data_IF_818146079508
#
_entry.id   IF_818146079508
#
_cell.length_a   1.000
_cell.length_b   1.000
_cell.length_c   1.000
_cell.angle_alpha   90.00
_cell.angle_beta   90.00
_cell.angle_gamma   90.00
#
_symmetry.space_group_name_H-M   'P 1'
#
loop_
_entity.id
_entity.type
_entity.pdbx_description
1 polymer ?
#
# COMPACT_ATOMS: atom_id res chain seq x y z
N UNK A 1 -27.74 14.75 12.51
CA UNK A 1 -27.23 15.05 13.68
C UNK A 1 -25.77 15.04 13.27
N UNK A 2 -25.70 16.87 12.84
CA UNK A 2 -23.97 17.25 12.44
C UNK A 2 -23.01 16.97 13.20
N UNK A 3 -21.93 16.48 13.30
CA UNK A 3 -21.28 16.16 13.93
C UNK A 3 -19.96 17.42 13.91
N UNK A 4 -20.24 18.66 14.54
CA UNK A 4 -19.62 19.81 14.77
C UNK A 4 -18.72 19.28 15.48
N UNK A 5 -17.23 18.40 14.79
CA UNK A 5 -15.89 17.97 15.49
C UNK A 5 -15.10 19.59 15.11
N UNK A 6 -13.82 19.36 15.99
CA UNK A 6 -12.84 20.44 16.18
C UNK A 6 -12.27 20.46 14.99
N UNK A 7 -11.18 21.01 14.65
CA UNK A 7 -10.54 20.78 13.51
C UNK A 7 -9.01 20.13 13.64
N UNK A 8 -9.02 20.03 15.01
CA UNK A 8 -8.36 18.97 15.76
C UNK A 8 -8.19 17.79 15.85
N UNK A 9 -9.42 17.37 16.03
CA UNK A 9 -10.21 16.12 16.01
C UNK A 9 -9.94 15.64 14.66
N UNK A 10 -10.31 16.75 13.36
CA UNK A 10 -10.40 16.20 11.91
C UNK A 10 -9.22 15.39 11.37
N UNK A 11 -8.25 16.71 12.16
CA UNK A 11 -6.52 16.11 11.92
C UNK A 11 -6.16 15.26 12.89
N UNK A 12 -6.69 14.73 13.43
CA UNK A 12 -5.99 13.25 14.22
C UNK A 12 -6.63 12.34 13.60
N UNK A 13 -7.54 12.28 13.32
CA UNK A 13 -8.33 11.16 12.39
C UNK A 13 -8.18 10.82 11.17
N UNK A 14 -7.77 12.04 9.97
CA UNK A 14 -6.90 11.64 9.29
C UNK A 14 -5.49 11.46 9.24
N UNK A 15 -4.74 11.70 10.41
CA UNK A 15 -3.51 11.41 10.18
C UNK A 15 -3.38 9.98 10.75
N UNK A 16 -4.46 9.33 11.71
CA UNK A 16 -4.30 8.11 12.27
C UNK A 16 -4.76 7.21 11.12
N UNK A 17 -5.74 7.60 9.57
CA UNK A 17 -6.56 6.91 8.94
C UNK A 17 -5.11 6.73 7.71
N UNK A 18 -4.52 8.07 7.64
CA UNK A 18 -3.22 7.74 6.83
C UNK A 18 -2.15 6.60 7.75
N UNK A 19 -1.91 6.87 8.94
CA UNK A 19 -1.17 5.97 9.61
C UNK A 19 -1.08 4.29 9.03
N UNK A 20 -2.86 4.14 9.70
CA UNK A 20 -3.45 2.47 9.51
C UNK A 20 -3.01 1.72 8.17
N UNK A 21 -3.04 3.36 7.45
CA UNK A 21 -3.28 2.64 5.89
C UNK A 21 -1.89 2.38 5.13
N UNK A 22 -0.35 3.34 6.23
CA UNK A 22 0.46 2.98 5.01
C UNK A 22 0.68 1.88 5.87
N UNK A 23 0.62 1.32 7.20
CA UNK A 23 0.57 0.27 7.92
C UNK A 23 0.50 -1.11 7.38
N UNK A 24 -0.98 -0.78 6.72
CA UNK A 24 -1.74 -1.44 5.81
C UNK A 24 -1.02 -2.00 4.49
N UNK A 25 -0.91 -1.32 3.77
CA UNK A 25 -0.12 -1.48 2.64
C UNK A 25 1.47 -1.73 2.43
N UNK A 26 2.15 -2.06 3.65
CA UNK A 26 3.23 -2.06 3.90
C UNK A 26 3.08 -3.94 4.30
N UNK A 27 2.03 -3.92 5.44
CA UNK A 27 1.80 -5.32 5.43
C UNK A 27 1.25 -6.29 3.94
N UNK A 28 0.71 -5.68 3.48
CA UNK A 28 -0.10 -5.88 2.52
C UNK A 28 1.32 -6.81 0.89
N UNK A 29 2.18 -5.52 1.25
CA UNK A 29 3.04 -5.79 0.63
C UNK A 29 4.41 -7.27 0.83
N UNK A 30 4.27 -6.97 2.07
CA UNK A 30 5.21 -7.99 2.40
C UNK A 30 4.16 -9.33 2.62
N UNK A 31 3.37 -9.39 2.68
CA UNK A 31 2.24 -10.70 2.27
C UNK A 31 2.61 -11.31 1.16
N UNK A 32 2.48 -10.03 0.14
CA UNK A 32 2.71 -10.93 -1.51
C UNK A 32 4.06 -11.37 -1.45
N UNK A 33 4.97 -11.09 -0.89
CA UNK A 33 6.45 -11.75 -1.01
C UNK A 33 7.15 -12.29 -0.25
N UNK A 34 6.07 -12.60 0.83
CA UNK A 34 6.46 -13.71 2.21
C UNK A 34 6.04 -15.24 1.72
N UNK A 35 4.96 -15.16 1.01
CA UNK A 35 3.92 -16.48 0.49
C UNK A 35 4.64 -16.77 -1.10
N UNK A 36 3.39 -17.34 -1.26
CA UNK A 36 3.45 -18.15 -2.96
C UNK A 36 2.67 -17.00 -3.99
N UNK A 37 3.07 -15.73 -3.29
CA UNK A 37 1.89 -14.72 -4.04
C UNK A 37 0.29 -14.98 -4.03
N UNK A 38 -0.30 -16.49 -3.31
CA UNK A 38 -1.83 -16.88 -3.61
C UNK A 38 -2.41 -16.11 -2.33
N UNK A 39 -3.62 -16.10 -2.80
CA UNK A 39 -5.04 -15.09 -1.98
C UNK A 39 -5.54 -16.34 -2.16
N UNK A 40 -6.44 -16.86 -0.80
CA UNK A 40 -6.97 -17.94 -1.52
C UNK A 40 -8.69 -16.68 -0.94
N UNK A 41 -9.53 -16.56 -1.74
CA UNK A 41 -10.94 -16.19 -1.56
C UNK A 41 -11.88 -16.77 -1.33
N UNK A 42 -12.14 -18.34 -0.46
CA UNK A 42 -13.30 -19.26 -0.82
C UNK A 42 -13.86 -19.07 -1.85
N UNK A 43 -15.03 -19.46 -1.97
CA UNK A 43 -15.82 -19.57 -3.19
C UNK A 43 -15.09 -18.70 -4.39
N UNK A 44 -14.82 -18.03 -4.37
CA UNK A 44 -14.14 -17.20 -5.39
C UNK A 44 -12.87 -18.05 -6.34
N UNK A 45 -12.11 -18.89 -5.03
CA UNK A 45 -11.17 -19.57 -5.70
C UNK A 45 -9.66 -19.03 -5.33
N UNK A 46 -8.34 -19.53 -5.78
CA UNK A 46 -7.26 -18.34 -5.18
C UNK A 46 -6.72 -18.03 -6.93
N UNK A 47 -6.10 -16.85 -6.37
CA UNK A 47 -5.68 -15.71 -6.85
C UNK A 47 -4.47 -15.49 -6.62
N UNK A 48 -3.57 -14.81 -7.76
CA UNK A 48 -2.40 -14.32 -7.16
C UNK A 48 -2.12 -12.70 -7.20
N UNK A 49 -1.66 -12.18 -6.03
CA UNK A 49 -1.39 -10.46 -5.62
C UNK A 49 0.14 -10.67 -5.62
N UNK A 50 0.08 -9.08 -6.38
CA UNK A 50 1.51 -8.53 -6.88
C UNK A 50 1.53 -7.25 -6.31
N UNK A 51 2.61 -6.48 -6.09
CA UNK A 51 3.04 -5.24 -6.44
C UNK A 51 3.38 -5.10 -7.89
N UNK A 52 3.17 -4.43 -8.43
CA UNK A 52 3.41 -4.09 -9.52
C UNK A 52 4.13 -2.53 -10.32
N UNK A 53 4.18 -1.90 -11.32
CA UNK A 53 5.75 -0.76 -11.82
C UNK A 53 5.32 0.23 -10.47
N UNK A 54 4.69 0.89 -9.43
CA UNK A 54 5.02 1.46 -8.50
C UNK A 54 4.51 1.41 -7.66
N UNK A 55 5.72 1.67 -6.38
CA UNK A 55 5.70 1.86 -4.46
C UNK A 55 6.34 2.92 -4.32
N UNK A 56 5.72 3.41 -3.90
CA UNK A 56 6.00 5.05 -2.98
C UNK A 56 5.87 4.75 -1.41
N UNK A 57 7.17 4.98 -1.04
CA UNK A 57 7.57 5.29 0.39
C UNK A 57 8.11 6.60 1.09
N UNK A 58 6.94 6.23 2.40
CA UNK A 58 7.30 7.76 3.09
C UNK A 58 7.77 7.91 4.39
N UNK A 59 8.56 9.00 4.92
CA UNK A 59 9.16 8.74 6.20
C UNK A 59 7.98 9.07 6.87
N UNK A 60 7.68 8.15 8.19
CA UNK A 60 7.02 8.95 9.46
C UNK A 60 7.13 9.72 10.22
N UNK A 61 8.75 10.19 10.44
CA UNK A 61 9.18 11.56 11.01
C UNK A 61 9.04 12.79 10.35
N UNK A 62 8.16 13.73 10.50
CA UNK A 62 8.34 14.95 10.58
C UNK A 62 9.04 15.81 9.08
N UNK A 63 9.94 15.33 8.18
CA UNK A 63 10.10 16.13 6.91
C UNK A 63 9.89 14.55 5.61
N UNK A 64 8.40 14.63 5.63
CA UNK A 64 8.16 13.98 4.62
C UNK A 64 8.68 13.73 3.34
N UNK A 65 9.75 12.68 3.09
CA UNK A 65 10.44 12.58 2.52
C UNK A 65 10.11 11.07 1.26
N UNK A 66 9.42 11.66 0.77
CA UNK A 66 8.67 10.70 -0.55
C UNK A 66 9.72 9.75 -0.84
N UNK A 67 9.68 8.60 -1.49
CA UNK A 67 10.89 7.98 -2.82
C UNK A 67 9.96 6.95 -3.65
N UNK A 68 9.87 7.39 -4.39
CA UNK A 68 8.82 7.17 -5.56
C UNK A 68 9.69 5.61 -6.10
N UNK A 69 9.56 4.34 -6.50
CA UNK A 69 10.29 3.25 -7.16
C UNK A 69 9.41 3.31 -8.84
N UNK A 70 9.58 2.88 -9.65
CA UNK A 70 9.20 2.83 -10.58
C UNK A 70 10.06 1.53 -11.62
N UNK A 71 8.75 0.95 -12.16
CA UNK A 71 9.35 -0.43 -13.55
C UNK A 71 9.83 -1.35 -13.06
N UNK A 72 9.98 -2.74 -13.86
CA UNK A 72 9.94 -4.04 -14.19
C UNK A 72 9.47 -4.70 -12.54
N UNK A 73 10.12 -4.52 -10.96
CA UNK A 73 9.85 -4.95 -10.37
C UNK A 73 10.09 -4.06 -8.82
N UNK A 74 9.86 -3.22 -8.90
CA UNK A 74 9.80 -2.26 -7.36
C UNK A 74 9.99 -2.48 -5.96
N UNK A 75 8.88 -3.76 -6.36
CA UNK A 75 8.91 -4.17 -4.49
C UNK A 75 10.22 -5.44 -4.37
N UNK A 76 11.27 -6.08 -5.34
CA UNK A 76 12.22 -6.18 -4.87
C UNK A 76 13.51 -5.41 -5.48
N UNK A 77 13.47 -4.70 -5.84
CA UNK A 77 14.58 -2.99 -5.51
C UNK A 77 15.32 -3.06 -3.93
N UNK A 78 16.84 -3.29 -4.45
CA UNK A 78 17.07 -3.00 -2.97
C UNK A 78 17.57 -1.70 -2.56
N UNK A 79 16.93 -0.57 -3.60
CA UNK A 79 16.19 0.84 -2.97
C UNK A 79 14.66 0.25 -1.90
N UNK A 80 13.73 -0.17 -2.11
CA UNK A 80 12.73 -0.82 -1.44
C UNK A 80 13.10 -0.81 0.08
N UNK A 81 13.90 -2.22 -0.36
CA UNK A 81 14.33 -2.45 1.15
C UNK A 81 14.90 -1.68 2.12
N UNK A 82 16.19 -1.00 1.43
CA UNK A 82 16.76 0.29 2.43
C UNK A 82 16.05 0.81 2.80
N UNK A 83 14.73 1.36 1.75
CA UNK A 83 13.42 2.37 2.46
C UNK A 83 12.89 2.03 3.49
N UNK A 84 12.29 0.57 3.41
CA UNK A 84 11.97 -0.25 4.97
C UNK A 84 13.02 -0.28 6.05
N UNK A 85 13.97 -0.40 5.85
CA UNK A 85 15.20 -0.63 7.16
C UNK A 85 15.10 0.74 7.68
N UNK A 86 15.48 2.15 6.76
CA UNK A 86 15.10 3.02 7.74
C UNK A 86 13.61 3.92 8.03
N UNK A 87 13.15 2.71 8.16
CA UNK A 87 11.56 3.56 9.05
C UNK A 87 10.31 3.76 7.74
N UNK A 88 10.47 4.05 6.63
CA UNK A 88 9.49 4.48 6.11
C UNK A 88 8.54 3.54 5.42
N UNK A 89 7.25 3.62 5.12
CA UNK A 89 6.31 3.19 4.72
C UNK A 89 5.64 3.19 3.86
N UNK A 90 5.02 2.24 2.54
CA UNK A 90 4.39 2.27 2.28
C UNK A 90 3.01 3.56 2.07
N UNK A 91 3.18 4.49 1.13
CA UNK A 91 2.41 5.46 1.03
C UNK A 91 1.17 5.25 0.09
N UNK A 92 1.80 4.71 -0.96
CA UNK A 92 1.27 3.98 -2.58
C UNK A 92 1.72 3.38 -3.04
N UNK A 93 1.04 2.48 -3.53
CA UNK A 93 1.48 1.00 -4.55
C UNK A 93 0.18 0.97 -5.66
N UNK A 94 1.05 0.23 -6.47
CA UNK A 94 -0.18 -0.32 -7.86
C UNK A 94 -0.16 -1.51 -7.50
N UNK A 95 -1.53 -2.52 -7.54
CA UNK A 95 -1.15 -4.10 -7.62
C UNK A 95 -1.67 -4.88 -8.61
N UNK A 96 -1.60 -6.12 -8.87
CA UNK A 96 -2.39 -7.10 -9.75
C UNK A 96 -2.65 -7.92 -9.13
N UNK A 97 -4.25 -8.12 -9.32
CA UNK A 97 -4.61 -9.72 -8.89
C UNK A 97 -5.09 -10.55 -10.22
N UNK A 98 -4.71 -11.54 -10.41
CA UNK A 98 -4.74 -12.48 -11.43
C UNK A 98 -5.44 -13.80 -11.25
N UNK A 99 -6.57 -14.71 -12.16
CA UNK A 99 -6.18 -16.15 -11.94
C UNK A 99 -5.90 -16.12 -13.37
N UNK A 100 -6.20 -17.54 -13.90
CA UNK A 100 -5.88 -18.29 -15.05
C UNK A 100 -6.22 -17.31 -16.24
N UNK A 101 -7.62 -16.77 -16.31
CA UNK A 101 -8.28 -16.24 -17.05
C UNK A 101 -8.09 -14.21 -17.04
N UNK A 102 -8.47 -14.13 -16.17
CA UNK A 102 -8.03 -12.44 -15.79
C UNK A 102 -7.33 -12.33 -15.15
N UNK A 103 -7.49 -10.28 -15.29
CA UNK A 103 -6.30 -9.93 -14.62
C UNK A 103 -6.90 -8.65 -14.25
N UNK A 104 -6.61 -8.07 -12.90
CA UNK A 104 -7.18 -6.69 -12.43
C UNK A 104 -6.03 -6.12 -11.89
N UNK A 105 -5.81 -4.71 -12.02
CA UNK A 105 -4.97 -3.69 -11.30
C UNK A 105 -5.79 -2.68 -11.20
N UNK A 106 -5.01 -2.24 -10.05
CA UNK A 106 -5.31 -0.82 -9.17
C UNK A 106 -4.32 -0.05 -8.63
N UNK A 107 -4.11 0.89 -7.99
CA UNK A 107 -3.35 1.95 -7.35
C UNK A 107 -4.08 2.21 -5.97
N UNK A 108 -3.50 2.22 -5.03
CA UNK A 108 -4.24 2.29 -3.25
C UNK A 108 -3.59 3.13 -2.81
N UNK A 109 -3.69 4.35 -2.25
CA UNK A 109 -3.01 5.71 -1.71
C UNK A 109 -3.45 5.00 0.09
N UNK A 110 -2.31 5.48 0.89
CA UNK A 110 -2.65 5.13 2.46
C UNK A 110 -3.73 6.01 2.54
N UNK A 111 -4.16 7.18 2.51
CA UNK A 111 -4.63 8.26 2.42
C UNK A 111 -6.42 7.94 2.79
N UNK A 112 -6.76 7.14 2.21
CA UNK A 112 -7.83 6.36 1.83
C UNK A 112 -8.27 5.19 1.87
N UNK A 113 -7.22 4.63 1.63
CA UNK A 113 -7.11 2.89 0.76
C UNK A 113 -8.34 2.76 -0.27
N UNK A 114 -8.75 3.81 -1.12
CA UNK A 114 -9.63 3.55 -2.15
C UNK A 114 -8.60 3.15 -3.17
N UNK A 115 -9.86 2.08 -3.74
CA UNK A 115 -8.97 1.40 -5.38
C UNK A 115 -9.38 3.00 -6.44
N UNK A 116 -8.10 3.11 -6.87
CA UNK A 116 -8.16 3.70 -8.26
C UNK A 116 -7.29 2.78 -9.53
N UNK A 117 -7.98 3.15 -10.44
CA UNK A 117 -7.65 2.65 -12.01
C UNK A 117 -7.41 3.73 -12.84
#
# INVERSE_FOLDING_TARGET
>A
MELNLPIESLRYLQTNQAFLGREFLTWLWYYTESGSHEVDLGELGIYKLYVDDRLVLISTSGSAHEQALKGGTPAYAAEALVALQSGKLVQEAKFILQDKERQWMWSMRADDLALRG
#
